data_IF_824665809744
#
_entry.id   IF_824665809744
#
_cell.length_a   1.000
_cell.length_b   1.000
_cell.length_c   1.000
_cell.angle_alpha   90.00
_cell.angle_beta   90.00
_cell.angle_gamma   90.00
#
_symmetry.space_group_name_H-M   'P 1'
#
loop_
_entity.id
_entity.type
_entity.pdbx_description
1 polymer ?
#
# COMPACT_ATOMS: atom_id res chain seq x y z
N UNK A 1 -27.94 17.63 67.17
CA UNK A 1 -26.79 16.71 66.49
C UNK A 1 -27.04 16.50 64.90
N UNK A 2 -26.49 17.20 64.47
CA UNK A 2 -26.08 17.71 63.01
C UNK A 2 -25.48 16.95 62.11
N UNK A 3 -25.74 16.68 61.05
CA UNK A 3 -25.45 15.24 60.30
C UNK A 3 -23.43 15.42 59.67
N UNK A 4 -22.31 14.63 60.16
CA UNK A 4 -21.14 14.72 59.58
C UNK A 4 -21.30 13.70 58.51
N UNK A 5 -22.04 13.81 57.24
CA UNK A 5 -22.18 12.69 56.25
C UNK A 5 -21.55 13.67 54.62
N UNK A 6 -21.28 15.27 54.81
CA UNK A 6 -20.83 15.39 54.01
C UNK A 6 -19.71 16.37 53.56
N UNK A 7 -18.67 15.52 54.42
CA UNK A 7 -17.17 15.78 54.32
C UNK A 7 -16.23 14.85 53.44
N UNK A 8 -16.90 13.78 52.56
CA UNK A 8 -16.08 12.70 51.60
C UNK A 8 -16.13 13.33 50.18
N UNK A 9 -15.93 14.81 50.34
CA UNK A 9 -14.76 14.99 49.71
C UNK A 9 -14.11 15.17 48.30
N UNK A 10 -14.91 16.42 47.60
CA UNK A 10 -14.84 16.43 46.35
C UNK A 10 -13.36 16.49 45.92
N UNK A 11 -12.13 16.15 46.32
CA UNK A 11 -10.92 15.93 46.00
C UNK A 11 -10.74 14.29 45.23
N UNK A 12 -11.90 13.50 45.75
CA UNK A 12 -11.95 12.40 44.90
C UNK A 12 -12.25 12.31 43.51
N UNK A 13 -13.16 13.29 43.20
CA UNK A 13 -13.40 13.62 42.10
C UNK A 13 -12.83 14.13 40.67
N UNK A 14 -11.79 14.65 41.76
CA UNK A 14 -10.71 15.89 40.95
C UNK A 14 -9.46 14.75 40.55
N UNK A 15 -9.41 13.78 41.21
CA UNK A 15 -8.34 12.93 41.20
C UNK A 15 -8.13 11.84 40.13
N UNK A 16 -9.65 11.22 40.00
CA UNK A 16 -10.26 10.84 38.45
C UNK A 16 -9.75 11.47 37.04
N UNK A 17 -9.86 12.38 36.70
CA UNK A 17 -9.92 12.99 35.62
C UNK A 17 -8.81 13.02 34.93
N UNK A 18 -6.99 12.79 35.62
CA UNK A 18 -6.09 12.87 34.70
C UNK A 18 -6.11 11.53 34.87
N UNK A 19 -6.75 10.49 34.04
CA UNK A 19 -6.18 9.45 33.40
C UNK A 19 -5.94 9.50 32.40
N UNK A 20 -4.55 9.33 32.04
CA UNK A 20 -3.74 9.56 30.58
C UNK A 20 -3.83 9.44 29.28
N UNK A 21 -5.39 10.26 29.19
CA UNK A 21 -5.73 10.28 27.83
C UNK A 21 -4.64 10.16 26.77
N UNK A 22 -3.56 10.75 26.84
CA UNK A 22 -2.48 10.87 26.04
C UNK A 22 -1.73 9.85 26.02
N UNK A 23 -1.14 8.58 26.64
CA UNK A 23 -0.96 7.15 26.80
C UNK A 23 -1.75 6.48 26.21
N UNK A 24 -2.98 6.52 26.14
CA UNK A 24 -4.09 5.76 25.56
C UNK A 24 -3.96 6.12 23.85
N UNK A 25 -3.88 6.96 23.34
CA UNK A 25 -3.89 7.69 22.43
C UNK A 25 -2.58 7.46 21.48
N UNK A 26 -1.52 7.25 22.28
CA UNK A 26 0.17 6.90 21.50
C UNK A 26 -0.12 5.49 21.23
N UNK A 27 -0.84 4.69 21.73
CA UNK A 27 -0.64 3.06 22.05
C UNK A 27 -1.98 3.00 20.82
N UNK A 28 -2.68 3.05 20.45
CA UNK A 28 -3.84 3.26 19.38
C UNK A 28 -3.26 3.39 18.08
N UNK A 29 -1.96 4.93 17.78
CA UNK A 29 -1.13 4.52 16.89
C UNK A 29 -0.51 3.89 16.55
N UNK A 30 0.62 3.68 17.75
CA UNK A 30 1.86 2.53 17.72
C UNK A 30 1.29 1.03 16.90
N UNK A 31 -0.13 0.91 17.24
CA UNK A 31 -0.61 -0.69 17.14
C UNK A 31 -1.11 -0.84 15.94
N UNK A 32 -1.96 0.56 14.69
CA UNK A 32 -1.67 1.08 13.75
C UNK A 32 -0.53 1.08 12.45
N UNK A 33 0.42 1.34 13.32
CA UNK A 33 1.77 2.00 12.10
C UNK A 33 2.38 0.25 12.39
N UNK A 34 2.15 0.04 13.28
CA UNK A 34 2.54 -1.55 13.05
C UNK A 34 1.74 -2.79 12.61
N UNK A 35 0.46 -2.53 12.63
CA UNK A 35 -0.22 -3.50 11.41
C UNK A 35 -0.31 -2.92 10.21
N UNK A 36 0.48 -1.94 9.88
CA UNK A 36 0.25 -1.19 8.48
C UNK A 36 1.68 -1.79 8.01
N UNK A 37 2.31 -1.62 8.66
CA UNK A 37 4.23 -2.02 8.49
C UNK A 37 4.30 -3.81 8.24
N UNK A 38 4.21 -4.63 9.31
CA UNK A 38 3.96 -5.82 9.29
C UNK A 38 3.18 -6.25 8.24
N UNK A 39 1.57 -5.85 7.99
CA UNK A 39 0.89 -6.26 6.92
C UNK A 39 1.30 -6.10 5.46
N UNK A 40 2.02 -5.10 5.39
CA UNK A 40 2.57 -4.59 3.96
C UNK A 40 3.93 -5.52 3.54
N UNK A 41 4.44 -5.32 4.43
CA UNK A 41 5.85 -6.57 4.59
C UNK A 41 5.25 -8.28 4.61
N UNK A 42 4.51 -8.68 4.95
CA UNK A 42 3.64 -9.69 5.02
C UNK A 42 3.13 -10.01 3.39
N UNK A 43 2.86 -8.99 3.01
CA UNK A 43 1.83 -8.90 1.49
C UNK A 43 2.91 -9.20 0.67
N UNK A 44 4.44 -8.50 0.62
CA UNK A 44 5.62 -8.06 -0.42
C UNK A 44 6.07 -10.13 0.02
N UNK A 45 5.74 -10.78 0.77
CA UNK A 45 6.62 -12.26 0.75
C UNK A 45 5.18 -12.98 0.58
N UNK A 46 3.98 -12.47 0.72
CA UNK A 46 3.00 -13.54 -0.06
C UNK A 46 3.15 -13.89 -1.48
N UNK A 47 2.97 -12.06 -2.15
CA UNK A 47 2.60 -11.68 -3.50
C UNK A 47 4.01 -12.69 -4.03
N UNK A 48 5.32 -12.71 -3.58
CA UNK A 48 6.05 -13.31 -3.92
C UNK A 48 6.15 -14.68 -4.29
N UNK A 49 5.79 -15.19 -2.87
CA UNK A 49 5.39 -16.62 -2.99
C UNK A 49 3.97 -17.19 -4.00
N UNK A 50 3.21 -16.41 -3.97
CA UNK A 50 2.30 -16.58 -4.79
C UNK A 50 2.72 -16.56 -6.65
N UNK A 51 3.49 -15.77 -6.52
CA UNK A 51 4.16 -15.61 -7.90
C UNK A 51 4.99 -17.41 -8.48
N UNK A 52 5.85 -17.08 -7.42
CA UNK A 52 6.54 -18.27 -7.58
C UNK A 52 5.82 -19.70 -7.69
N UNK A 53 4.61 -19.78 -6.95
CA UNK A 53 3.75 -20.89 -6.84
C UNK A 53 3.34 -21.16 -8.41
N UNK A 54 2.70 -19.76 -8.71
CA UNK A 54 2.02 -19.55 -10.44
C UNK A 54 2.73 -19.88 -11.58
N UNK A 55 3.71 -19.64 -11.72
CA UNK A 55 4.98 -20.07 -12.09
C UNK A 55 5.74 -21.25 -12.73
N UNK A 56 5.59 -21.79 -11.06
CA UNK A 56 6.16 -23.27 -10.99
C UNK A 56 4.70 -24.45 -11.39
N UNK A 57 3.34 -24.07 -11.15
CA UNK A 57 2.77 -24.71 -11.00
C UNK A 57 1.43 -24.83 -11.97
N UNK A 58 1.43 -24.14 -12.72
CA UNK A 58 0.76 -23.52 -13.77
C UNK A 58 0.73 -23.88 -15.09
N UNK A 59 0.50 -24.78 -16.21
CA UNK A 59 1.33 -24.85 -16.76
C UNK A 59 1.13 -23.68 -17.98
N UNK A 60 2.11 -23.71 -18.76
CA UNK A 60 2.91 -22.53 -19.95
C UNK A 60 1.41 -21.86 -20.36
N UNK A 61 0.85 -22.42 -21.32
CA UNK A 61 -0.60 -22.61 -22.03
C UNK A 61 -1.30 -21.98 -21.36
N UNK A 62 -1.64 -22.05 -20.22
CA UNK A 62 -2.60 -21.63 -18.75
C UNK A 62 -2.11 -20.03 -18.57
N UNK A 63 -0.72 -19.97 -18.46
CA UNK A 63 0.06 -18.47 -17.79
C UNK A 63 -0.38 -17.40 -19.05
N UNK A 64 -0.82 -17.86 -20.17
CA UNK A 64 -0.76 -16.82 -21.16
C UNK A 64 -2.35 -16.42 -21.09
N UNK A 65 -3.47 -16.92 -20.59
CA UNK A 65 -4.60 -16.72 -20.37
C UNK A 65 -4.64 -15.74 -19.06
N UNK A 66 -4.27 -16.91 -18.17
CA UNK A 66 -4.35 -15.50 -16.99
C UNK A 66 -3.58 -14.25 -16.66
N UNK A 67 -2.76 -13.91 -17.84
CA UNK A 67 -1.79 -12.87 -17.90
C UNK A 67 -2.89 -11.67 -18.69
N UNK A 68 -3.73 -12.15 -19.55
CA UNK A 68 -5.19 -11.38 -19.89
C UNK A 68 -6.15 -10.88 -19.11
N UNK A 69 -5.98 -11.49 -17.93
CA UNK A 69 -6.91 -11.02 -17.16
C UNK A 69 -6.66 -10.50 -15.66
N UNK A 70 -5.03 -11.00 -15.46
CA UNK A 70 -4.72 -10.00 -14.51
C UNK A 70 -3.56 -8.66 -14.69
N UNK A 71 -3.71 -8.76 -16.13
CA UNK A 71 -2.91 -7.54 -16.46
C UNK A 71 -3.69 -6.35 -16.32
N UNK A 72 -5.07 -5.86 -15.88
CA UNK A 72 -5.60 -4.90 -15.40
C UNK A 72 -5.40 -4.56 -13.69
N UNK A 73 -4.89 -5.56 -13.06
CA UNK A 73 -4.61 -5.13 -11.58
C UNK A 73 -3.56 -3.88 -11.60
N UNK A 74 -2.55 -4.16 -12.68
CA UNK A 74 -1.44 -2.98 -12.48
C UNK A 74 -1.80 -2.47 -14.06
N UNK A 75 -2.28 -1.19 -13.97
CA UNK A 75 -3.03 -0.73 -15.40
C UNK A 75 -1.85 -0.05 -16.37
N UNK A 76 -0.52 0.46 -15.11
CA UNK A 76 0.79 0.17 -16.53
C UNK A 76 1.03 -0.60 -17.34
N UNK A 77 0.71 -1.89 -16.72
CA UNK A 77 0.39 -3.52 -17.84
C UNK A 77 0.47 -2.87 -19.12
N UNK A 78 -0.59 -2.31 -19.35
CA UNK A 78 -1.10 -1.94 -20.58
C UNK A 78 -0.58 -1.34 -21.56
N UNK A 79 -0.13 -0.14 -21.28
CA UNK A 79 0.78 0.42 -21.78
C UNK A 79 2.53 -0.95 -21.64
N UNK A 80 3.13 -1.00 -20.81
CA UNK A 80 4.18 -1.90 -20.88
C UNK A 80 4.30 -3.18 -22.19
N UNK A 81 3.07 -3.65 -22.18
CA UNK A 81 2.70 -4.90 -22.98
C UNK A 81 3.18 -4.10 -24.56
N UNK A 82 2.76 -3.09 -25.02
CA UNK A 82 2.85 -2.50 -26.19
C UNK A 82 4.38 -2.27 -26.55
N UNK A 83 4.94 -2.00 -25.29
CA UNK A 83 6.63 -1.75 -25.58
C UNK A 83 7.45 -2.57 -26.07
N UNK A 84 7.08 -3.85 -24.36
CA UNK A 84 8.24 -5.27 -23.81
C UNK A 84 8.37 -6.14 -25.50
N UNK A 85 6.96 -6.07 -26.42
CA UNK A 85 6.90 -6.52 -27.44
C UNK A 85 8.04 -6.28 -28.69
N UNK A 86 8.62 -5.02 -28.41
CA UNK A 86 9.48 -4.62 -29.37
C UNK A 86 11.01 -5.39 -29.06
N UNK A 87 10.92 -5.94 -28.14
CA UNK A 87 12.24 -6.62 -27.32
C UNK A 87 12.24 -7.86 -27.52
N UNK A 88 13.99 -8.19 -27.75
CA UNK A 88 14.42 -9.72 -28.14
C UNK A 88 14.18 -10.85 -26.56
N UNK A 89 12.68 -9.97 -25.61
CA UNK A 89 12.61 -11.09 -24.47
C UNK A 89 11.52 -12.28 -25.22
N UNK A 90 11.92 -13.51 -24.36
CA UNK A 90 10.88 -14.58 -24.74
C UNK A 90 9.61 -14.34 -24.26
N UNK A 91 8.58 -14.97 -25.36
CA UNK A 91 6.73 -14.88 -24.26
C UNK A 91 6.96 -15.20 -22.86
N UNK A 92 7.69 -16.61 -22.40
CA UNK A 92 7.48 -16.54 -20.84
C UNK A 92 7.92 -15.65 -19.91
N UNK A 93 9.15 -14.48 -20.57
CA UNK A 93 9.94 -13.60 -19.74
C UNK A 93 8.66 -12.82 -20.04
N UNK A 94 8.47 -12.29 -20.88
CA UNK A 94 7.50 -11.23 -21.04
C UNK A 94 5.86 -11.62 -20.10
N UNK A 95 5.73 -12.49 -20.41
CA UNK A 95 4.41 -13.42 -19.27
C UNK A 95 4.59 -13.12 -18.03
N UNK A 96 5.97 -13.69 -17.09
CA UNK A 96 6.37 -13.78 -15.80
C UNK A 96 6.93 -11.89 -15.58
N UNK A 97 7.13 -10.91 -16.42
CA UNK A 97 7.15 -9.83 -15.90
C UNK A 97 5.79 -9.17 -15.46
N UNK A 98 4.69 -9.67 -16.61
CA UNK A 98 3.11 -8.68 -16.67
C UNK A 98 2.64 -9.30 -15.21
N UNK A 99 2.48 -10.81 -15.22
CA UNK A 99 2.17 -11.44 -13.58
C UNK A 99 2.90 -11.46 -12.05
N UNK A 100 4.05 -10.69 -12.52
CA UNK A 100 5.05 -10.30 -11.13
C UNK A 100 4.19 -9.22 -10.73
N UNK A 101 4.34 -7.66 -11.49
CA UNK A 101 3.44 -6.53 -11.09
C UNK A 101 2.03 -6.91 -10.90
N UNK A 102 1.27 -8.07 -11.48
CA UNK A 102 -0.32 -8.12 -11.13
C UNK A 102 -0.34 -8.78 -10.22
N UNK A 103 0.48 -9.66 -9.80
CA UNK A 103 -0.03 -10.44 -8.13
C UNK A 103 0.12 -9.67 -7.52
N UNK A 104 1.60 -9.02 -7.49
CA UNK A 104 1.92 -8.01 -6.29
C UNK A 104 0.66 -7.26 -6.02
N UNK A 105 0.04 -6.40 -7.21
CA UNK A 105 -1.25 -5.33 -7.31
C UNK A 105 -2.19 -6.05 -6.45
N UNK A 106 -2.30 -7.37 -7.06
CA UNK A 106 -3.73 -7.35 -6.38
C UNK A 106 -3.58 -7.98 -4.66
N UNK A 107 -2.44 -8.50 -4.30
CA UNK A 107 -2.13 -8.59 -2.86
C UNK A 107 -2.06 -7.15 -2.24
N UNK A 108 -1.36 -6.39 -2.72
CA UNK A 108 -1.37 -5.25 -1.99
C UNK A 108 -2.58 -3.91 -2.01
N UNK A 109 -3.66 -4.11 -3.14
CA UNK A 109 -4.96 -3.37 -3.31
C UNK A 109 -5.83 -4.10 -2.45
N UNK A 110 -5.61 -5.77 -1.62
CA UNK A 110 -6.44 -6.51 -0.94
C UNK A 110 -6.12 -5.75 0.39
N UNK A 111 -4.86 -5.68 0.85
CA UNK A 111 -4.33 -5.27 2.00
C UNK A 111 -4.60 -3.99 2.22
N UNK A 112 -4.56 -2.64 1.30
CA UNK A 112 -5.12 -1.55 1.00
C UNK A 112 -6.19 -1.50 1.71
N UNK A 113 -6.99 -2.49 0.68
CA UNK A 113 -8.61 -2.08 1.39
C UNK A 113 -8.82 -2.50 2.76
N UNK A 114 -8.00 -3.85 3.13
CA UNK A 114 -8.51 -4.21 4.70
C UNK A 114 -8.18 -3.23 5.36
N UNK A 115 -6.93 -2.45 5.46
CA UNK A 115 -6.02 -1.14 6.50
C UNK A 115 -7.03 -0.29 6.38
N UNK A 116 -7.37 0.01 4.86
CA UNK A 116 -8.67 1.04 4.96
C UNK A 116 -10.28 1.06 6.11
N UNK A 117 -10.44 -0.48 5.81
CA UNK A 117 -11.70 -0.82 6.39
C UNK A 117 -11.34 -0.88 7.83
N UNK A 118 -10.21 -1.38 8.16
CA UNK A 118 -9.73 -1.16 9.68
C UNK A 118 -9.77 0.41 9.92
N UNK A 119 -9.44 1.44 9.55
CA UNK A 119 -8.80 2.32 9.89
C UNK A 119 -10.44 3.45 9.95
N UNK A 120 -11.72 3.20 9.10
CA UNK A 120 -12.86 3.17 9.15
C UNK A 120 -13.41 2.77 10.39
N UNK A 121 -13.01 2.23 11.17
CA UNK A 121 -13.88 1.39 12.92
C UNK A 121 -12.64 1.95 13.75
N UNK A 122 -11.86 2.64 13.73
CA UNK A 122 -10.77 3.25 14.80
C UNK A 122 -11.81 4.52 15.04
N UNK A 123 -11.75 5.20 16.29
CA UNK A 123 -12.67 6.63 16.53
C UNK A 123 -11.50 7.67 16.26
N UNK A 124 -10.47 7.25 15.96
CA UNK A 124 -8.80 7.92 16.45
C UNK A 124 -8.30 8.15 14.65
N UNK A 125 -8.07 9.07 14.45
CA UNK A 125 -7.50 9.07 12.84
C UNK A 125 -6.05 10.02 13.11
N UNK A 126 -4.67 9.65 12.69
CA UNK A 126 -3.71 9.91 12.63
C UNK A 126 -4.02 11.44 11.68
N UNK A 127 -3.92 12.51 11.16
CA UNK A 127 -3.69 13.66 10.12
C UNK A 127 -2.50 14.20 10.23
N UNK A 128 -1.73 14.44 9.49
CA UNK A 128 -0.45 15.30 9.10
C UNK A 128 -1.05 15.55 7.63
N UNK A 129 -1.07 16.76 7.59
CA UNK A 129 -1.14 17.33 6.07
C UNK A 129 0.53 17.22 5.45
N UNK A 130 1.33 17.60 6.18
CA UNK A 130 2.65 17.13 5.47
C UNK A 130 3.21 15.72 4.40
N UNK A 131 2.11 14.94 5.54
CA UNK A 131 2.27 13.39 5.13
C UNK A 131 1.40 13.24 3.98
N UNK A 132 -0.01 14.16 3.53
CA UNK A 132 -0.78 13.57 2.80
C UNK A 132 -0.13 14.33 1.50
N UNK A 133 0.54 15.39 1.59
CA UNK A 133 0.69 15.96 0.18
C UNK A 133 2.20 15.40 -0.10
N UNK A 134 2.91 14.41 0.45
CA UNK A 134 4.01 13.95 0.36
C UNK A 134 3.58 12.50 -0.22
N UNK A 135 2.85 11.81 0.09
CA UNK A 135 2.27 10.86 -0.28
C UNK A 135 1.64 10.71 -1.52
N UNK A 136 0.76 12.00 -1.95
CA UNK A 136 -0.03 12.28 -3.26
C UNK A 136 1.11 12.49 -4.03
N UNK A 137 2.14 13.47 -3.87
CA UNK A 137 2.90 13.63 -4.91
C UNK A 137 3.90 12.52 -5.37
N UNK A 138 4.38 11.53 -4.54
CA UNK A 138 5.17 9.83 -4.34
C UNK A 138 4.08 9.61 -5.18
N UNK A 139 2.68 9.33 -4.83
CA UNK A 139 1.93 8.37 -5.41
C UNK A 139 1.89 8.52 -7.24
N UNK A 140 1.13 9.87 -7.26
CA UNK A 140 0.96 10.48 -8.77
C UNK A 140 2.53 10.29 -9.71
N UNK A 141 3.57 10.54 -8.90
CA UNK A 141 5.04 10.28 -9.70
C UNK A 141 5.06 8.66 -10.34
N UNK A 142 5.20 7.96 -9.32
CA UNK A 142 5.38 6.77 -9.10
C UNK A 142 4.29 6.16 -10.44
N UNK A 143 3.25 6.28 -10.19
CA UNK A 143 2.22 5.89 -11.65
C UNK A 143 2.92 6.42 -12.73
N UNK A 144 2.90 7.59 -12.65
CA UNK A 144 3.85 8.64 -14.24
C UNK A 144 4.73 7.43 -14.83
N UNK A 145 5.95 7.33 -13.81
CA UNK A 145 7.07 6.99 -14.00
C UNK A 145 7.15 5.79 -14.39
N UNK A 146 6.15 4.56 -13.79
CA UNK A 146 5.65 3.58 -13.86
C UNK A 146 5.42 3.17 -15.42
N UNK A 147 4.43 4.10 -15.70
CA UNK A 147 3.90 4.13 -17.55
C UNK A 147 4.58 4.72 -18.78
N UNK A 148 5.94 4.88 -18.35
CA UNK A 148 7.11 5.12 -18.86
C UNK A 148 7.44 3.33 -19.94
N UNK A 149 8.09 3.56 -21.01
CA UNK A 149 8.25 2.68 -22.13
C UNK A 149 9.28 2.10 -21.54
N UNK A 150 9.56 0.84 -21.84
CA UNK A 150 11.13 0.12 -22.03
C UNK A 150 12.27 1.08 -22.85
N UNK A 151 13.24 1.53 -22.29
CA UNK A 151 14.32 2.10 -23.12
C UNK A 151 15.16 0.93 -23.87
N UNK A 152 15.62 2.07 -25.07
CA UNK A 152 16.51 0.91 -25.65
C UNK A 152 18.30 0.95 -24.86
N UNK A 153 18.38 2.24 -23.70
CA UNK A 153 19.54 2.64 -23.65
C UNK A 153 19.57 1.84 -21.84
N UNK A 154 20.56 1.12 -21.33
CA UNK A 154 21.11 0.78 -20.29
C UNK A 154 20.55 1.55 -18.95
N UNK A 155 19.71 1.60 -18.11
CA UNK A 155 19.22 2.83 -16.83
C UNK A 155 18.98 1.91 -15.79
N UNK A 156 19.35 2.25 -14.71
CA UNK A 156 19.07 1.74 -13.64
C UNK A 156 17.54 2.50 -12.97
N UNK A 157 16.82 3.16 -13.37
CA UNK A 157 15.45 4.07 -13.15
C UNK A 157 15.09 3.31 -14.00
N UNK A 158 15.09 3.30 -15.35
CA UNK A 158 13.80 2.71 -16.16
C UNK A 158 14.13 1.53 -16.40
N UNK A 159 12.83 1.06 -16.86
CA UNK A 159 12.59 -0.52 -17.20
C UNK A 159 13.44 -0.75 -18.88
N UNK A 160 14.62 -1.64 -18.93
CA UNK A 160 15.65 -1.43 -20.40
C UNK A 160 15.89 -2.83 -20.87
N UNK A 161 15.25 -2.79 -22.27
CA UNK A 161 15.99 -3.78 -23.52
C UNK A 161 17.37 -4.30 -22.88
N UNK A 162 18.01 -3.20 -22.47
CA UNK A 162 19.40 -3.97 -22.48
C UNK A 162 19.75 -4.76 -20.93
N UNK A 163 18.74 -5.37 -20.55
CA UNK A 163 19.25 -5.27 -19.08
C UNK A 163 18.43 -6.59 -18.80
N UNK A 164 18.62 -7.75 -18.48
CA UNK A 164 18.03 -8.98 -18.11
C UNK A 164 16.32 -9.07 -17.51
N UNK A 165 15.55 -9.82 -17.90
CA UNK A 165 14.35 -9.86 -17.68
C UNK A 165 14.23 -9.29 -15.83
N UNK A 166 14.69 -10.69 -15.21
CA UNK A 166 14.86 -10.22 -13.98
C UNK A 166 15.06 -8.81 -13.21
N UNK A 167 15.85 -8.25 -13.19
CA UNK A 167 16.13 -6.80 -13.53
C UNK A 167 15.15 -5.94 -13.37
N UNK A 168 14.07 -5.76 -14.68
CA UNK A 168 13.11 -5.04 -15.10
C UNK A 168 12.25 -5.88 -14.44
N UNK A 169 12.16 -6.90 -14.15
CA UNK A 169 10.90 -7.65 -12.62
C UNK A 169 10.71 -6.71 -11.22
N UNK A 170 12.19 -6.53 -10.48
CA UNK A 170 12.64 -6.26 -9.57
C UNK A 170 12.21 -4.53 -9.90
N UNK A 171 12.26 -3.81 -10.75
CA UNK A 171 12.14 -2.98 -10.87
C UNK A 171 10.50 -2.01 -10.85
N UNK A 172 9.89 -3.08 -11.92
CA UNK A 172 8.69 -2.82 -11.80
C UNK A 172 7.76 -3.30 -10.36
N UNK A 173 8.39 -4.19 -9.62
CA UNK A 173 7.78 -4.52 -8.25
C UNK A 173 8.39 -3.67 -7.09
N UNK A 174 9.65 -2.83 -7.25
CA UNK A 174 9.41 -1.71 -6.55
C UNK A 174 8.61 -0.71 -6.94
N UNK A 175 8.25 -0.21 -7.99
CA UNK A 175 7.63 0.78 -8.42
C UNK A 175 6.10 0.54 -8.21
N UNK A 176 5.36 -0.53 -8.07
CA UNK A 176 4.30 -1.16 -7.65
C UNK A 176 3.85 -0.84 -6.50
N UNK A 177 4.95 -1.56 -5.36
CA UNK A 177 5.15 -1.27 -3.92
C UNK A 177 5.32 0.20 -3.56
N UNK A 178 5.80 0.65 -4.05
CA UNK A 178 6.00 2.45 -3.74
C UNK A 178 5.12 3.29 -4.31
N UNK A 179 3.92 2.64 -4.70
CA UNK A 179 2.70 3.70 -5.49
C UNK A 179 1.58 3.17 -4.56
N UNK A 180 1.63 1.57 -3.77
CA UNK A 180 0.39 1.21 -3.23
C UNK A 180 0.66 1.83 -1.73
N UNK A 181 2.15 1.57 -1.17
CA UNK A 181 2.35 1.98 0.01
C UNK A 181 2.08 3.85 0.12
N UNK A 182 2.21 4.35 -0.81
CA UNK A 182 1.99 5.79 -0.88
C UNK A 182 0.67 6.27 -1.22
N UNK A 183 0.29 5.30 -1.86
CA UNK A 183 -1.42 5.08 -2.05
C UNK A 183 -1.95 5.57 -0.88
N UNK A 184 -1.53 4.29 0.09
CA UNK A 184 -1.94 3.66 1.42
C UNK A 184 -2.41 4.77 2.02
N UNK A 185 -0.89 5.77 2.34
CA UNK A 185 -1.06 6.97 3.32
C UNK A 185 -1.86 8.04 2.84
N UNK A 186 -1.82 8.26 1.63
CA UNK A 186 -2.31 9.73 1.07
C UNK A 186 -3.92 9.15 0.96
N UNK A 187 -4.23 7.97 1.13
CA UNK A 187 -6.09 7.91 1.17
C UNK A 187 -6.15 7.66 2.90
N UNK A 188 -5.62 7.14 3.63
CA UNK A 188 -5.46 7.01 5.08
C UNK A 188 -5.82 8.61 5.87
N UNK A 189 -4.32 9.25 5.18
CA UNK A 189 -4.79 10.39 5.44
C UNK A 189 -5.71 11.54 4.88
N UNK A 190 -6.40 11.25 3.99
CA UNK A 190 -7.86 11.73 3.58
C UNK A 190 -8.74 11.88 3.96
N UNK A 191 -8.98 9.85 4.81
CA UNK A 191 -10.51 9.58 5.49
C UNK A 191 -10.61 10.46 6.75
N UNK A 192 -8.91 10.55 6.92
CA UNK A 192 -8.38 10.98 8.59
C UNK A 192 -8.87 12.40 8.40
N UNK A 193 -8.51 13.46 7.41
CA UNK A 193 -8.85 14.67 7.33
C UNK A 193 -10.31 14.40 7.19
N UNK A 194 -10.79 13.76 6.68
CA UNK A 194 -12.51 13.91 6.54
C UNK A 194 -13.13 13.61 7.79
N UNK A 195 -12.87 12.88 8.68
CA UNK A 195 -13.18 12.43 9.77
C UNK A 195 -13.43 13.08 10.98
N UNK A 196 -12.32 14.44 10.65
CA UNK A 196 -11.80 15.37 11.44
C UNK A 196 -12.19 16.67 10.92
N UNK A 197 -12.50 16.96 9.88
CA UNK A 197 -13.24 18.25 9.41
C UNK A 197 -14.75 18.36 10.55
N UNK A 198 -14.77 18.96 11.24
CA UNK A 198 -15.72 19.79 12.02
C UNK A 198 -16.95 19.43 11.47
N UNK A 199 -17.97 18.51 11.50
CA UNK A 199 -19.32 18.86 11.22
C UNK A 199 -19.65 20.48 11.29
N UNK A 200 -18.75 21.65 10.68
CA UNK A 200 -19.91 23.09 10.89
C UNK A 200 -21.15 22.79 9.93
N UNK A 201 -22.21 22.36 10.41
CA UNK A 201 -23.68 22.31 10.35
C UNK A 201 -24.03 21.88 11.27
#
# INVERSE_FOLDING_TARGET
MQNGWDMISENDKKNSKNIDLGDVGFAEEKIYVSFVGKGFVFSLVLSFFLYIVILREIPENHLFYLEKYYIYFWPPNLRIRESIDLGDFSELEKISFILAGSVLSAVLILWTIIALLWNLNIRKNLYYRKILFAAFFVSISTAVVSSFQFSASESLYNLSFAQPMFFNIIKNTTMVAGFYLSAHLFLYSLISAVKRSPTQL
#
